data_IF_268371288389
#
_entry.id   IF_268371288389
#
_cell.length_a   1.000
_cell.length_b   1.000
_cell.length_c   1.000
_cell.angle_alpha   90.00
_cell.angle_beta   90.00
_cell.angle_gamma   90.00
#
_symmetry.space_group_name_H-M   'P 1'
#
loop_
_entity.id
_entity.type
_entity.pdbx_description
1 polymer ?
#
# COMPACT_ATOMS: atom_id res chain seq x y z
N UNK A 1 -1.44 22.59 19.63
CA UNK A 1 -1.06 21.76 18.87
C UNK A 1 0.22 21.11 18.89
N UNK A 2 -0.02 19.74 19.24
CA UNK A 2 1.33 18.79 19.41
C UNK A 2 1.44 18.55 18.07
N UNK A 3 2.86 18.62 17.09
CA UNK A 3 2.89 17.59 15.94
C UNK A 3 3.75 16.05 16.44
N UNK A 4 2.28 15.15 16.71
CA UNK A 4 2.40 13.73 17.36
C UNK A 4 3.95 13.80 16.85
N UNK A 5 4.52 12.52 17.68
CA UNK A 5 5.72 11.33 17.08
C UNK A 5 4.91 10.48 16.52
N UNK A 6 5.62 10.14 15.07
CA UNK A 6 5.37 9.72 14.13
C UNK A 6 5.64 7.80 14.69
N UNK A 7 4.46 7.18 14.59
CA UNK A 7 4.41 5.72 14.55
C UNK A 7 5.46 5.31 13.57
N UNK A 8 6.72 4.74 13.91
CA UNK A 8 7.67 4.24 13.53
C UNK A 8 7.59 3.39 11.92
N UNK A 9 6.71 2.83 12.19
CA UNK A 9 6.55 1.32 11.33
C UNK A 9 5.51 1.94 9.95
N UNK A 10 6.44 1.62 8.54
CA UNK A 10 5.61 1.39 7.59
C UNK A 10 5.49 0.37 6.65
N UNK A 11 4.38 0.22 6.33
CA UNK A 11 3.92 -0.88 5.27
C UNK A 11 3.87 -0.70 4.26
N UNK A 12 4.88 -1.16 3.05
CA UNK A 12 5.24 -1.10 1.74
C UNK A 12 4.07 -2.39 1.01
N UNK A 13 3.63 -2.05 0.14
CA UNK A 13 2.84 -2.67 -0.42
C UNK A 13 2.74 -3.16 -2.16
N UNK A 14 3.44 -4.13 -2.64
CA UNK A 14 3.75 -4.38 -4.10
C UNK A 14 2.71 -5.52 -4.23
N UNK A 15 1.96 -5.43 -5.80
CA UNK A 15 1.02 -5.85 -6.54
C UNK A 15 2.11 -6.74 -7.65
N UNK A 16 3.41 -5.85 -7.92
CA UNK A 16 4.30 -6.31 -9.19
C UNK A 16 5.32 -7.02 -8.67
N UNK A 17 5.93 -6.65 -7.68
CA UNK A 17 7.63 -7.39 -7.11
C UNK A 17 7.04 -8.19 -5.66
N UNK A 18 8.12 -9.52 -6.20
CA UNK A 18 7.92 -10.04 -4.54
C UNK A 18 8.72 -9.25 -3.80
N UNK A 19 8.42 -9.86 -1.98
CA UNK A 19 9.38 -8.89 -1.03
C UNK A 19 10.82 -9.49 -1.21
N UNK A 20 11.27 -10.40 -1.98
CA UNK A 20 12.75 -10.54 -2.02
C UNK A 20 12.97 -9.65 -3.07
N UNK A 21 12.51 -9.52 -4.15
CA UNK A 21 12.71 -8.80 -4.99
C UNK A 21 13.34 -7.08 -4.94
N UNK A 22 12.27 -6.85 -3.97
CA UNK A 22 12.33 -5.16 -3.33
C UNK A 22 13.20 -5.26 -2.05
N UNK A 23 13.35 -6.51 -1.69
CA UNK A 23 14.72 -6.14 -0.46
C UNK A 23 15.78 -5.88 -1.21
N UNK A 24 16.18 -6.87 -2.42
CA UNK A 24 17.29 -7.09 -3.05
C UNK A 24 17.62 -5.72 -3.64
N UNK A 25 16.62 -4.40 -4.39
CA UNK A 25 16.72 -3.40 -4.27
C UNK A 25 17.34 -2.76 -3.66
N UNK A 26 16.59 -2.73 -2.41
CA UNK A 26 16.76 -1.73 -1.27
C UNK A 26 18.33 -1.92 -0.91
N UNK A 27 18.80 -3.08 -0.49
CA UNK A 27 20.59 -3.56 -0.42
C UNK A 27 20.78 -2.57 -1.27
N UNK A 28 20.84 -2.68 -2.66
CA UNK A 28 21.68 -2.29 -3.58
C UNK A 28 21.23 -0.64 -3.95
N UNK A 29 20.58 0.30 -3.63
CA UNK A 29 20.62 1.68 -2.94
C UNK A 29 20.76 1.72 -1.31
N UNK A 30 21.38 0.81 -0.50
CA UNK A 30 21.89 0.98 0.53
C UNK A 30 20.92 1.51 1.99
N UNK A 31 19.32 1.24 1.43
CA UNK A 31 18.15 1.10 2.19
C UNK A 31 17.91 0.28 3.35
N UNK A 32 18.30 0.32 4.51
CA UNK A 32 18.35 -0.63 5.56
C UNK A 32 17.55 0.16 6.55
N UNK A 33 16.05 -0.46 6.52
CA UNK A 33 15.23 0.05 7.81
C UNK A 33 14.49 -1.02 8.69
N UNK A 34 14.44 -1.01 9.97
CA UNK A 34 14.14 -2.33 10.70
C UNK A 34 12.35 -2.42 10.52
N UNK A 35 12.54 -1.15 10.77
CA UNK A 35 10.64 -0.79 10.85
C UNK A 35 9.79 -0.70 9.31
N UNK A 36 10.53 -1.01 8.47
CA UNK A 36 9.62 -0.80 6.99
C UNK A 36 9.89 -2.46 6.41
N UNK A 37 8.04 -2.93 6.30
CA UNK A 37 7.56 -4.06 6.29
C UNK A 37 7.28 -4.00 4.49
N UNK A 38 7.69 -5.18 4.09
CA UNK A 38 7.05 -5.03 2.82
C UNK A 38 6.18 -6.78 2.50
N UNK A 39 4.63 -6.47 1.77
CA UNK A 39 4.07 -7.13 1.61
C UNK A 39 3.79 -7.60 0.00
N UNK A 40 3.79 -8.52 -0.54
CA UNK A 40 3.23 -8.79 -2.17
C UNK A 40 1.75 -9.25 -1.76
N UNK A 41 1.05 -8.36 -2.43
CA UNK A 41 -0.37 -8.31 -2.30
C UNK A 41 -1.38 -7.86 -3.61
N UNK A 42 -1.99 -8.22 -3.99
CA UNK A 42 -3.19 -7.46 -4.68
C UNK A 42 -4.29 -7.76 -4.69
N UNK A 43 -4.60 -8.09 -3.25
CA UNK A 43 -6.36 -7.85 -2.87
C UNK A 43 -6.12 -6.88 -1.57
N UNK A 44 -7.20 -5.76 -1.89
CA UNK A 44 -7.16 -4.89 -0.93
C UNK A 44 -7.37 -4.93 0.22
N UNK A 45 -8.80 -6.35 0.55
CA UNK A 45 -8.71 -6.65 1.73
C UNK A 45 -8.11 -7.15 2.67
N UNK A 46 -6.75 -8.28 1.80
CA UNK A 46 -5.76 -8.42 2.34
C UNK A 46 -4.71 -7.50 3.15
N UNK A 47 -4.96 -6.26 2.09
CA UNK A 47 -3.83 -5.44 2.73
C UNK A 47 -4.26 -4.61 3.97
N UNK A 48 -6.14 -4.15 3.95
CA UNK A 48 -6.53 -4.01 5.22
C UNK A 48 -6.62 -4.82 6.42
N UNK A 49 -6.56 -5.93 6.38
CA UNK A 49 -6.32 -6.94 7.52
C UNK A 49 -4.73 -6.90 7.97
N UNK A 50 -3.38 -6.70 6.82
CA UNK A 50 -2.41 -6.53 7.23
C UNK A 50 -2.37 -5.47 7.69
N UNK A 51 -2.35 -4.08 7.58
CA UNK A 51 -2.56 -2.88 7.81
C UNK A 51 -3.35 -2.72 9.19
N UNK A 52 -4.25 -3.55 10.18
CA UNK A 52 -5.23 -3.26 10.84
C UNK A 52 -4.10 -4.22 11.87
N UNK A 53 -3.35 -5.48 11.38
CA UNK A 53 -2.95 -6.03 12.48
C UNK A 53 -1.51 -5.35 13.14
N UNK A 54 -1.02 -4.76 12.15
CA UNK A 54 0.26 -3.63 11.90
C UNK A 54 0.00 -2.60 12.75
N UNK A 55 -0.99 -1.97 12.28
CA UNK A 55 -1.20 -0.60 12.70
C UNK A 55 -0.22 0.42 12.08
N UNK A 56 -0.13 0.75 11.18
CA UNK A 56 1.34 1.33 10.69
C UNK A 56 1.21 2.77 10.73
N UNK A 57 2.88 3.78 10.51
CA UNK A 57 2.51 5.12 10.56
C UNK A 57 2.35 5.52 8.88
N UNK A 58 2.03 4.43 8.43
CA UNK A 58 2.08 5.19 6.80
C UNK A 58 2.26 3.76 5.98
N UNK A 59 1.35 4.39 5.10
CA UNK A 59 1.08 2.98 4.15
C UNK A 59 2.13 3.37 2.45
N UNK A 60 2.42 2.51 1.94
CA UNK A 60 3.06 2.37 0.37
C UNK A 60 2.34 1.91 -0.64
N UNK A 61 1.42 2.23 -1.40
CA UNK A 61 0.71 1.18 -2.74
C UNK A 61 1.31 0.83 -4.01
N UNK A 62 2.20 0.24 -4.01
CA UNK A 62 3.43 0.32 -5.51
C UNK A 62 2.78 -1.33 -6.49
N UNK A 63 1.65 -1.15 -7.72
CA UNK A 63 1.05 0.24 -7.62
C UNK A 63 -0.13 0.26 -7.62
N UNK A 64 -1.56 0.80 -7.49
CA UNK A 64 -2.53 0.89 -7.59
C UNK A 64 -3.39 -0.13 -8.70
N UNK A 65 -2.62 -0.23 -9.94
CA UNK A 65 -3.51 -0.63 -11.06
C UNK A 65 -3.10 -2.42 -10.42
N UNK A 66 -2.78 -2.49 -9.74
CA UNK A 66 -2.17 -3.73 -8.93
C UNK A 66 -3.25 -4.57 -8.24
N UNK A 67 -4.13 -3.73 -7.54
CA UNK A 67 -4.68 -3.89 -6.50
C UNK A 67 -6.35 -4.11 -6.87
N UNK A 68 -6.95 -4.87 -6.51
CA UNK A 68 -8.13 -4.83 -6.83
C UNK A 68 -9.03 -5.26 -5.48
N UNK A 69 -10.58 -5.04 -5.60
CA UNK A 69 -11.65 -5.60 -4.25
C UNK A 69 -12.30 -6.64 -5.07
N UNK A 70 -12.44 -8.03 -4.36
CA UNK A 70 -13.71 -8.40 -4.41
C UNK A 70 -15.17 -7.87 -4.82
N UNK A 71 -15.29 -6.67 -4.32
CA UNK A 71 -16.58 -5.98 -4.22
C UNK A 71 -17.05 -5.24 -5.69
N UNK A 72 -16.24 -5.62 -6.69
CA UNK A 72 -16.49 -5.10 -8.08
C UNK A 72 -16.04 -6.25 -9.33
N UNK A 73 -17.26 -6.24 -9.52
CA UNK A 73 -16.94 -7.42 -11.21
C UNK A 73 -16.57 -7.12 -12.37
N UNK A 74 -15.18 -6.44 -11.92
CA UNK A 74 -14.13 -6.05 -12.95
C UNK A 74 -12.75 -6.00 -12.63
N UNK A 75 -12.15 -6.62 -13.79
CA UNK A 75 -10.83 -6.70 -13.99
C UNK A 75 -9.84 -5.81 -13.23
N UNK A 76 -8.72 -6.57 -12.48
CA UNK A 76 -7.49 -5.73 -11.47
C UNK A 76 -6.87 -4.34 -13.00
N UNK A 77 -6.92 -3.33 -12.31
CA UNK A 77 -6.23 -2.02 -13.34
C UNK A 77 -7.21 -1.89 -14.18
N UNK A 78 -8.56 -2.12 -14.22
CA UNK A 78 -9.74 -1.49 -14.72
C UNK A 78 -9.77 -0.50 -13.98
N UNK A 79 -10.42 0.99 -14.89
CA UNK A 79 -10.91 2.28 -14.30
C UNK A 79 -11.61 2.14 -12.93
N UNK A 80 -12.91 1.53 -13.19
CA UNK A 80 -13.40 1.20 -11.79
C UNK A 80 -12.57 0.62 -10.96
N UNK A 81 -11.81 -0.27 -10.87
CA UNK A 81 -10.76 -1.24 -10.17
C UNK A 81 -10.27 0.20 -9.22
N UNK A 82 -9.34 1.04 -9.76
CA UNK A 82 -8.74 2.08 -9.78
C UNK A 82 -9.28 3.21 -8.58
N UNK A 83 -10.42 3.09 -9.47
CA UNK A 83 -11.34 4.85 -8.46
C UNK A 83 -12.24 3.80 -7.52
N UNK A 84 -12.41 2.51 -7.20
CA UNK A 84 -12.67 2.62 -5.84
C UNK A 84 -11.95 1.87 -5.08
N UNK A 85 -10.70 1.04 -5.43
CA UNK A 85 -9.49 1.17 -4.75
C UNK A 85 -9.27 2.49 -4.09
N UNK A 86 -8.91 3.50 -5.00
CA UNK A 86 -8.73 4.75 -4.52
C UNK A 86 -9.60 5.29 -3.47
N UNK A 87 -10.77 5.30 -3.83
CA UNK A 87 -11.82 5.61 -2.92
C UNK A 87 -11.86 4.97 -1.27
N UNK A 88 -11.19 3.67 -1.26
CA UNK A 88 -11.90 3.24 -0.17
C UNK A 88 -10.42 3.04 0.31
N UNK A 89 -9.35 3.08 -0.32
CA UNK A 89 -7.87 3.74 0.18
C UNK A 89 -8.06 5.20 0.92
N UNK A 90 -8.68 6.05 0.88
CA UNK A 90 -8.92 7.92 1.28
C UNK A 90 -9.93 7.35 2.35
N UNK A 91 -10.57 6.51 2.06
CA UNK A 91 -11.73 6.09 3.96
C UNK A 91 -10.83 5.52 4.64
N UNK A 92 -10.38 4.43 4.44
CA UNK A 92 -9.25 4.02 5.50
C UNK A 92 -8.59 5.20 5.97
N UNK A 93 -7.74 5.69 5.33
CA UNK A 93 -6.68 6.85 5.58
C UNK A 93 -7.56 7.62 6.98
N UNK A 94 -8.56 8.02 6.55
CA UNK A 94 -9.12 8.71 7.30
C UNK A 94 -10.00 8.46 7.97
N UNK A 95 -10.13 7.29 8.31
CA UNK A 95 -10.62 6.28 9.66
C UNK A 95 -9.79 5.97 10.61
N UNK A 96 -8.61 5.76 10.26
CA UNK A 96 -7.58 5.49 10.71
C UNK A 96 -6.15 6.44 11.24
N UNK A 97 -6.48 7.41 10.55
CA UNK A 97 -5.44 8.88 10.50
C UNK A 97 -3.89 8.07 9.95
N UNK A 98 -3.72 7.44 9.16
CA UNK A 98 -2.92 6.64 8.34
C UNK A 98 -2.52 7.82 7.11
N UNK A 99 -1.61 7.92 6.96
CA UNK A 99 -1.23 8.59 5.59
C UNK A 99 -0.80 7.54 3.95
N UNK A 100 -1.64 7.75 3.08
CA UNK A 100 -0.69 6.21 2.24
C UNK A 100 -0.73 7.09 1.23
N UNK A 101 -0.01 6.52 0.66
CA UNK A 101 1.06 7.19 -0.82
C UNK A 101 0.44 6.07 -2.11
N UNK A 102 0.03 6.58 -3.24
CA UNK A 102 -0.64 5.83 -4.28
C UNK A 102 0.23 6.18 -5.64
N UNK A 103 1.20 5.02 -5.92
CA UNK A 103 2.12 4.91 -7.11
C UNK A 103 1.08 4.64 -8.59
N UNK A 104 0.96 5.18 -9.28
CA UNK A 104 -0.25 4.76 -10.50
C UNK A 104 0.91 5.20 -11.48
N UNK A 105 0.95 4.23 -12.80
CA UNK A 105 1.52 4.27 -14.03
C UNK A 105 0.41 4.98 -14.78
N UNK A 106 1.04 6.37 -15.48
CA UNK A 106 0.69 6.60 -16.78
C UNK A 106 0.63 5.85 -18.00
N UNK A 107 -0.50 5.44 -18.09
CA UNK A 107 -1.04 4.85 -20.27
C UNK A 107 -1.32 5.60 -20.61
N UNK A 108 -0.90 5.35 -22.20
CA UNK A 108 -1.21 5.84 -23.19
C UNK A 108 -2.90 5.34 -23.32
#
# INVERSE_FOLDING_TARGET
ASLGTAKQVGLYVSGEESPQQIKMRADRIGIQSPNLYVAAATSLEDIFKVAEQMNPGVIVVDSIQTVFTQELTSAPGSVSQVQEVGCRLMWYAKRTQVPIFIIGHVTK
#
